data_IF_861376262965
#
_entry.id   IF_861376262965
#
_cell.length_a   1.000
_cell.length_b   1.000
_cell.length_c   1.000
_cell.angle_alpha   90.00
_cell.angle_beta   90.00
_cell.angle_gamma   90.00
#
_symmetry.space_group_name_H-M   'P 1'
#
loop_
_entity.id
_entity.type
_entity.pdbx_description
1 polymer ?
#
# COMPACT_ATOMS: atom_id res chain seq x y z
N UNK A 1 -21.37 -3.07 -12.14
CA UNK A 1 -19.96 -3.39 -12.76
C UNK A 1 -19.43 -1.91 -11.66
N UNK A 2 -18.60 -2.32 -10.71
CA UNK A 2 -17.62 -1.44 -10.15
C UNK A 2 -16.16 -1.39 -10.47
N UNK A 3 -16.02 -1.02 -11.82
CA UNK A 3 -14.55 -1.04 -12.25
C UNK A 3 -14.08 0.15 -11.69
N UNK A 4 -13.13 0.18 -10.70
CA UNK A 4 -11.49 0.85 -10.74
C UNK A 4 -11.96 2.87 -10.35
N UNK A 5 -12.83 2.70 -8.91
CA UNK A 5 -12.69 3.68 -8.50
C UNK A 5 -11.60 4.38 -8.02
N UNK A 6 -10.58 3.77 -7.17
CA UNK A 6 -9.52 4.01 -6.23
C UNK A 6 -8.12 3.56 -7.26
N UNK A 7 -7.70 3.61 -8.40
CA UNK A 7 -6.66 2.92 -8.75
C UNK A 7 -5.89 4.20 -9.57
N UNK A 8 -6.39 5.47 -9.37
CA UNK A 8 -5.05 6.52 -10.26
C UNK A 8 -3.96 6.51 -9.32
N UNK A 9 -3.27 7.46 -9.62
CA UNK A 9 -1.96 7.85 -9.44
C UNK A 9 -2.21 8.76 -7.75
N UNK A 10 -2.75 9.79 -7.93
CA UNK A 10 -3.75 10.64 -6.80
C UNK A 10 -4.36 9.95 -5.60
N UNK A 11 -5.27 8.52 -6.08
CA UNK A 11 -5.55 7.97 -5.13
C UNK A 11 -4.56 6.62 -4.26
N UNK A 12 -3.53 6.55 -5.03
CA UNK A 12 -2.13 5.24 -5.05
C UNK A 12 -1.49 6.50 -3.70
N UNK A 13 -0.90 7.15 -4.51
CA UNK A 13 -0.25 8.40 -3.21
C UNK A 13 -0.51 8.79 -2.13
N UNK A 14 -2.14 8.75 -2.44
CA UNK A 14 -2.86 9.16 -0.73
C UNK A 14 -2.88 8.34 0.25
N UNK A 15 -3.13 6.79 -0.63
CA UNK A 15 -2.92 5.77 0.39
C UNK A 15 -1.34 5.30 0.90
N UNK A 16 -0.38 5.81 0.13
CA UNK A 16 1.07 5.64 0.60
C UNK A 16 1.22 6.35 1.60
N UNK A 17 0.58 7.68 1.77
CA UNK A 17 0.92 8.28 2.40
C UNK A 17 0.30 7.59 4.06
N UNK A 18 -0.67 7.09 3.89
CA UNK A 18 -1.21 6.75 5.06
C UNK A 18 -0.56 4.98 5.24
N UNK A 19 -0.37 4.58 4.91
CA UNK A 19 0.55 3.63 4.38
C UNK A 19 1.96 3.63 5.19
N UNK A 20 2.67 4.81 5.06
CA UNK A 20 4.27 5.32 5.48
C UNK A 20 4.11 5.98 6.67
N UNK A 21 3.53 6.47 6.66
CA UNK A 21 2.68 7.15 8.07
C UNK A 21 2.98 6.04 9.31
N UNK A 22 2.35 5.40 9.04
CA UNK A 22 1.92 3.92 9.69
C UNK A 22 3.20 3.29 10.70
N UNK A 23 4.14 3.41 9.63
CA UNK A 23 5.55 2.17 9.71
C UNK A 23 6.64 3.07 10.04
N UNK A 24 6.98 2.37 11.54
CA UNK A 24 8.23 3.58 11.91
C UNK A 24 9.51 3.40 11.42
N UNK A 25 9.99 2.52 10.37
CA UNK A 25 10.98 2.68 9.49
C UNK A 25 10.83 3.05 7.79
N UNK A 26 11.67 3.07 7.15
CA UNK A 26 11.83 3.17 5.79
C UNK A 26 11.26 1.74 4.98
N UNK A 27 10.66 2.01 4.24
CA UNK A 27 10.18 0.75 3.35
C UNK A 27 10.42 0.44 1.67
N UNK A 28 10.57 -0.67 1.32
CA UNK A 28 11.13 -0.85 -0.14
C UNK A 28 10.19 -0.78 -1.29
N UNK A 29 10.60 -0.50 -2.05
CA UNK A 29 8.85 -1.02 -3.20
C UNK A 29 8.16 -1.61 -3.44
N UNK A 30 9.34 -3.28 -2.74
CA UNK A 30 8.75 -4.26 -3.05
C UNK A 30 7.68 -4.29 -1.32
N UNK A 31 7.68 -3.46 -0.25
CA UNK A 31 7.75 -3.65 0.98
C UNK A 31 6.09 -3.13 0.83
N UNK A 32 6.17 -1.77 0.04
CA UNK A 32 4.92 -1.01 -0.04
C UNK A 32 3.61 -1.59 -0.92
N UNK A 33 4.81 -2.27 -1.95
CA UNK A 33 3.64 -2.60 -2.61
C UNK A 33 2.48 -4.04 -2.11
N UNK A 34 3.64 -4.61 -1.36
CA UNK A 34 3.21 -5.63 -0.96
C UNK A 34 1.68 -5.45 0.34
N UNK A 35 2.24 -4.68 0.99
CA UNK A 35 1.34 -3.50 2.02
C UNK A 35 -0.14 -2.87 1.02
N UNK A 36 0.31 -2.26 0.37
CA UNK A 36 -1.07 -1.60 -0.50
C UNK A 36 -1.48 -2.49 -1.39
N UNK A 37 -1.08 -3.24 -1.62
CA UNK A 37 -1.89 -4.79 -2.29
C UNK A 37 -2.56 -5.93 -1.48
N UNK A 38 -2.33 -5.48 -0.63
CA UNK A 38 -2.87 -6.95 0.77
C UNK A 38 -3.69 -5.89 1.36
N UNK A 39 -3.79 -4.88 1.44
CA UNK A 39 -4.63 -4.10 2.18
C UNK A 39 -5.72 -3.30 1.65
N UNK A 40 -5.47 -3.34 0.06
CA UNK A 40 -6.86 -3.31 -1.00
C UNK A 40 -7.52 -4.77 -1.14
N UNK A 41 -7.20 -5.56 -1.05
CA UNK A 41 -7.44 -6.82 -1.21
C UNK A 41 -7.16 -7.82 -0.30
N UNK A 42 -7.38 -7.71 1.16
CA UNK A 42 -7.19 -8.88 2.44
C UNK A 42 -7.75 -10.12 1.74
N UNK A 43 -9.07 -10.49 1.10
CA UNK A 43 -9.63 -11.61 1.26
C UNK A 43 -8.61 -12.78 0.27
N UNK A 44 -8.27 -11.87 -1.23
CA UNK A 44 -8.07 -12.88 -2.07
C UNK A 44 -6.27 -12.96 -1.02
N UNK A 45 -5.54 -12.10 -0.39
CA UNK A 45 -4.00 -12.27 0.06
C UNK A 45 -4.08 -13.31 1.23
N UNK A 46 -5.21 -13.52 1.74
CA UNK A 46 -5.33 -14.05 2.84
C UNK A 46 -5.64 -13.62 4.38
N UNK A 47 -5.49 -12.03 4.64
CA UNK A 47 -5.14 -11.64 5.91
C UNK A 47 -6.70 -11.28 5.84
N UNK A 48 -7.94 -11.16 6.29
CA UNK A 48 -8.83 -11.12 6.07
C UNK A 48 -10.10 -11.46 5.41
N UNK A 49 -11.41 -11.02 5.60
CA UNK A 49 -13.08 -11.44 4.81
C UNK A 49 -13.30 -10.97 3.80
N UNK A 50 -12.44 -9.48 4.08
CA UNK A 50 -13.58 -8.37 3.12
C UNK A 50 -12.29 -7.44 2.38
N UNK A 51 -12.89 -7.62 1.55
CA UNK A 51 -11.22 -6.42 0.24
C UNK A 51 -12.14 -4.80 -0.22
N UNK A 52 -11.31 -4.10 0.29
CA UNK A 52 -11.69 -2.52 0.02
C UNK A 52 -12.43 -2.49 -1.63
N UNK A 53 -11.54 -2.90 -2.49
CA UNK A 53 -11.57 -3.08 -4.14
C UNK A 53 -12.37 -3.92 -4.48
N UNK A 54 -13.03 -4.73 -3.53
CA UNK A 54 -14.07 -6.02 -4.32
C UNK A 54 -13.07 -7.10 -4.09
N UNK A 55 -13.94 -8.37 -4.45
CA UNK A 55 -13.30 -9.18 -4.81
C UNK A 55 -12.91 -9.87 -6.27
N UNK A 56 -11.81 -10.17 -6.71
CA UNK A 56 -11.47 -10.38 -7.79
C UNK A 56 -10.12 -11.20 -8.42
N UNK A 57 -10.57 -12.14 -8.97
CA UNK A 57 -9.95 -13.47 -9.41
C UNK A 57 -7.89 -12.75 -9.93
N UNK A 58 -8.30 -11.78 -10.53
CA UNK A 58 -6.85 -10.79 -11.25
C UNK A 58 -6.30 -10.02 -10.38
N UNK A 59 -6.53 -9.96 -8.88
CA UNK A 59 -5.69 -9.30 -7.95
C UNK A 59 -4.03 -9.19 -8.06
N UNK A 60 -3.58 -10.92 -8.50
CA UNK A 60 -2.63 -11.54 -8.34
C UNK A 60 -2.30 -10.84 -9.75
N UNK A 61 -2.87 -11.01 -10.70
CA UNK A 61 -2.31 -10.19 -12.42
C UNK A 61 -1.86 -8.61 -12.04
N UNK A 62 -2.78 -8.09 -10.94
CA UNK A 62 -2.41 -7.03 -10.78
C UNK A 62 -1.57 -6.54 -10.16
N UNK A 63 -0.45 -7.29 -9.95
CA UNK A 63 0.52 -6.57 -8.90
C UNK A 63 1.78 -6.13 -9.73
N UNK A 64 2.34 -6.58 -10.42
CA UNK A 64 3.11 -5.76 -11.99
C UNK A 64 2.35 -4.43 -11.75
N UNK A 65 1.20 -4.28 -12.27
CA UNK A 65 0.76 -2.97 -12.36
C UNK A 65 0.69 -2.06 -11.30
N UNK A 66 0.30 -2.91 -10.32
CA UNK A 66 0.43 -2.40 -8.59
C UNK A 66 1.58 -1.45 -8.31
N UNK A 67 2.54 -2.52 -8.59
CA UNK A 67 4.34 -2.09 -8.52
C UNK A 67 4.52 -0.40 -8.97
N UNK A 68 3.81 -0.53 -10.50
CA UNK A 68 4.66 0.78 -11.47
C UNK A 68 3.50 1.60 -10.73
N UNK A 69 2.62 1.32 -10.44
CA UNK A 69 1.49 2.63 -10.05
C UNK A 69 2.33 3.07 -8.56
N UNK A 70 2.67 1.96 -7.57
CA UNK A 70 2.95 2.34 -6.15
C UNK A 70 4.51 2.97 -6.39
N UNK A 71 5.01 3.17 -7.55
CA UNK A 71 6.60 3.31 -7.57
C UNK A 71 6.14 4.93 -8.26
N UNK A 72 5.01 5.08 -8.95
CA UNK A 72 4.66 6.81 -9.32
C UNK A 72 4.18 7.32 -8.02
N UNK A 73 3.60 6.91 -7.29
CA UNK A 73 2.96 7.64 -5.89
C UNK A 73 4.28 7.84 -4.86
N UNK A 74 5.52 6.97 -4.95
CA UNK A 74 6.30 7.73 -4.16
C UNK A 74 7.61 8.28 -4.56
N UNK A 75 7.02 8.43 -5.83
CA UNK A 75 8.33 9.09 -6.61
C UNK A 75 7.66 10.71 -6.48
N UNK A 76 6.30 10.83 -6.65
CA UNK A 76 5.31 11.93 -6.08
C UNK A 76 5.59 12.06 -5.00
N UNK A 77 5.36 11.75 -3.84
CA UNK A 77 5.23 12.01 -2.62
C UNK A 77 6.94 12.26 -1.94
N UNK A 78 7.64 11.78 -2.99
CA UNK A 78 9.78 12.66 -2.56
C UNK A 78 9.36 14.08 -3.29
N UNK A 79 8.95 14.03 -3.93
CA UNK A 79 8.59 15.24 -5.20
C UNK A 79 7.98 16.41 -4.38
N UNK A 80 6.76 16.06 -3.55
CA UNK A 80 6.22 16.81 -2.93
C UNK A 80 6.35 16.69 -1.40
N UNK A 81 7.17 16.50 -1.30
CA UNK A 81 8.19 16.61 0.51
C UNK A 81 7.21 15.61 1.49
N UNK A 82 5.90 14.65 1.05
CA UNK A 82 5.65 14.01 2.11
C UNK A 82 5.96 12.75 2.14
N UNK A 83 6.63 12.27 1.49
CA UNK A 83 7.94 11.10 1.74
C UNK A 83 9.41 11.73 1.41
N UNK A 84 10.36 10.92 2.36
CA UNK A 84 11.74 11.03 2.15
C UNK A 84 12.14 9.56 1.30
N UNK A 85 13.48 9.64 1.01
CA UNK A 85 14.01 8.23 0.77
C UNK A 85 15.32 7.93 1.69
N UNK A 86 15.30 6.86 2.19
CA UNK A 86 16.73 6.68 2.77
C UNK A 86 18.08 6.39 2.60
N UNK A 87 19.40 6.58 2.75
CA UNK A 87 20.70 6.83 2.55
C UNK A 87 20.57 6.00 1.11
N UNK A 88 20.52 4.77 0.48
CA UNK A 88 20.59 3.83 -0.62
C UNK A 88 20.19 4.25 -1.50
N UNK A 89 18.84 5.41 -1.37
CA UNK A 89 17.82 6.13 -2.64
C UNK A 89 16.79 4.95 -2.79
N UNK A 90 16.79 3.60 -2.60
CA UNK A 90 15.88 2.56 -2.41
C UNK A 90 14.76 2.11 -1.53
N UNK A 91 14.49 3.27 -0.50
CA UNK A 91 14.12 2.75 0.25
C UNK A 91 12.87 4.35 0.91
N UNK A 92 11.77 4.37 1.25
CA UNK A 92 11.03 5.63 1.54
C UNK A 92 10.42 5.44 2.65
N UNK A 93 10.56 6.92 3.63
CA UNK A 93 9.94 7.00 4.86
C UNK A 93 8.92 8.08 4.72
N UNK A 94 7.72 8.10 5.91
CA UNK A 94 6.87 9.68 5.80
C UNK A 94 7.72 10.33 6.58
N UNK A 95 7.87 11.69 6.00
CA UNK A 95 8.68 12.94 6.38
C UNK A 95 7.06 13.74 7.36
N UNK A 96 7.81 14.63 8.61
CA UNK A 96 7.08 15.42 9.68
C UNK A 96 5.38 15.74 8.48
N UNK A 97 5.74 16.21 7.12
CA UNK A 97 4.63 17.10 6.41
C UNK A 97 3.69 15.78 6.10
N UNK A 98 4.50 14.46 5.86
CA UNK A 98 3.78 12.98 5.60
C UNK A 98 2.66 12.88 6.59
N UNK A 99 3.25 12.70 7.57
CA UNK A 99 2.57 12.58 9.11
C UNK A 99 1.30 13.71 9.08
N UNK A 100 1.61 14.52 9.07
CA UNK A 100 0.34 15.69 8.95
C UNK A 100 -0.48 15.85 7.73
N UNK A 101 -0.11 15.21 6.94
CA UNK A 101 -1.28 14.96 5.79
C UNK A 101 -1.96 13.88 6.25
N UNK A 102 -0.88 12.30 6.62
CA UNK A 102 -1.97 11.49 6.65
C UNK A 102 -3.32 11.40 7.65
N UNK A 103 -2.60 12.05 8.60
CA UNK A 103 -3.82 12.61 9.82
C UNK A 103 -4.85 13.47 9.74
N UNK A 104 -4.83 14.26 8.65
CA UNK A 104 -5.58 15.52 7.72
C UNK A 104 -7.09 14.26 7.37
N UNK A 105 -6.03 12.99 6.39
CA UNK A 105 -7.45 12.52 6.01
C UNK A 105 -8.29 11.47 6.74
N UNK A 106 -9.12 11.83 6.50
CA UNK A 106 -10.82 11.02 7.15
C UNK A 106 -11.97 10.40 6.05
N UNK A 107 -12.36 10.15 7.19
CA UNK A 107 -13.82 8.96 6.09
C UNK A 107 -13.47 7.60 5.88
N UNK A 108 -14.57 7.06 5.81
CA UNK A 108 -14.81 5.52 5.91
C UNK A 108 -13.93 4.61 4.68
N UNK A 109 -13.29 5.06 4.17
CA UNK A 109 -12.61 4.70 3.02
C UNK A 109 -10.80 4.60 3.81
N UNK A 110 -10.51 5.74 4.42
CA UNK A 110 -9.53 5.93 4.94
C UNK A 110 -9.43 5.46 6.28
N UNK A 111 -10.09 4.96 7.16
CA UNK A 111 -10.27 4.60 8.54
C UNK A 111 -10.17 2.68 7.77
N UNK A 112 -10.96 2.63 6.83
CA UNK A 112 -10.87 1.52 6.76
C UNK A 112 -9.75 0.94 5.70
N UNK A 113 -8.71 1.69 5.33
CA UNK A 113 -7.47 1.30 4.60
C UNK A 113 -6.34 1.52 6.09
N UNK A 114 -6.68 2.67 6.75
CA UNK A 114 -5.77 2.44 7.96
C UNK A 114 -5.67 1.53 8.98
N UNK A 115 -6.97 0.63 9.06
CA UNK A 115 -7.54 -0.59 9.71
C UNK A 115 -6.46 -1.63 9.28
N UNK A 116 -7.15 -1.96 8.26
CA UNK A 116 -6.02 -2.93 7.01
C UNK A 116 -4.69 -3.06 7.32
N UNK A 117 -4.25 -1.48 7.03
CA UNK A 117 -2.54 -1.86 7.48
C UNK A 117 -2.26 -2.10 8.71
N UNK A 118 -2.65 -1.52 9.97
CA UNK A 118 -2.68 -1.96 11.15
C UNK A 118 -3.15 -3.69 11.39
N UNK A 119 -3.98 -4.39 10.84
CA UNK A 119 -3.87 -5.69 10.40
C UNK A 119 -3.01 -5.77 10.20
N UNK A 120 -1.96 -5.86 9.27
CA UNK A 120 -1.28 -6.36 8.28
C UNK A 120 0.46 -6.35 8.73
N UNK A 121 0.43 -5.53 9.68
CA UNK A 121 1.52 -4.89 10.66
C UNK A 121 1.85 -6.09 11.70
N UNK A 122 0.39 -5.96 12.36
CA UNK A 122 0.20 -6.76 13.51
C UNK A 122 0.36 -8.46 13.06
N UNK A 123 0.73 -8.78 11.80
CA UNK A 123 1.32 -9.92 11.58
C UNK A 123 2.86 -10.45 11.18
N UNK A 124 3.28 -8.81 10.95
CA UNK A 124 4.74 -8.63 10.44
C UNK A 124 4.79 -8.69 9.54
N UNK A 125 6.14 -7.25 8.78
CA UNK A 125 5.77 -7.13 7.06
C UNK A 125 6.66 -8.35 6.39
N UNK A 126 7.77 -8.73 7.07
CA UNK A 126 7.97 -10.34 6.10
C UNK A 126 7.42 -11.38 5.84
N UNK A 127 5.89 -11.52 7.25
CA UNK A 127 4.61 -12.71 6.60
C UNK A 127 4.22 -11.95 5.63
N UNK A 128 3.61 -10.51 5.48
CA UNK A 128 2.87 -9.93 4.74
C UNK A 128 3.50 -10.21 3.63
N UNK A 129 4.74 -9.70 3.20
CA UNK A 129 6.08 -9.60 1.53
C UNK A 129 5.66 -11.22 1.58
N UNK A 130 6.37 -12.50 1.98
CA UNK A 130 6.06 -13.52 1.84
C UNK A 130 5.07 -14.21 1.07
N UNK A 131 3.94 -14.35 2.05
CA UNK A 131 2.37 -14.89 1.46
C UNK A 131 2.16 -13.98 0.33
N UNK A 132 2.30 -12.77 0.03
CA UNK A 132 1.64 -11.54 -0.83
C UNK A 132 3.21 -12.49 -2.47
N UNK A 133 4.02 -12.80 -2.14
CA UNK A 133 4.78 -12.80 -3.44
C UNK A 133 4.60 -14.44 -3.42
N UNK A 134 4.33 -15.45 -2.79
CA UNK A 134 3.61 -17.08 -3.06
C UNK A 134 2.48 -16.83 -3.67
N UNK A 135 1.60 -16.18 -3.42
CA UNK A 135 0.93 -16.04 -3.99
C UNK A 135 0.66 -15.31 -5.57
N UNK A 136 1.42 -14.50 -5.92
CA UNK A 136 2.14 -13.78 -6.88
C UNK A 136 2.47 -15.13 -8.08
N UNK A 137 3.49 -16.01 -7.30
CA UNK A 137 4.23 -16.91 -7.86
C UNK A 137 3.27 -17.59 -8.56
N UNK A 138 2.27 -18.37 -7.45
CA UNK A 138 1.20 -19.52 -8.09
C UNK A 138 0.48 -19.01 -8.68
N UNK A 139 -0.09 -17.92 -9.18
CA UNK A 139 -0.75 -17.41 -10.57
C UNK A 139 -0.34 -16.38 -11.55
N UNK A 140 1.10 -16.30 -11.75
CA UNK A 140 1.51 -15.50 -12.41
C UNK A 140 1.99 -16.48 -13.59
#
# INVERSE_FOLDING_TARGET
>A
MTTSLFNTPEETATRLTMCLSRVPRSLSLDETTALDIAATYMKQFGFGNKSLHGGTPYAVAEYDARRRRVHAGLARLVRTGLASTGDNGITFGSTPAGQSFAQSLDGAYADAYGQAIGQLLARGLDVVVVQVQKKVMQHG
#
